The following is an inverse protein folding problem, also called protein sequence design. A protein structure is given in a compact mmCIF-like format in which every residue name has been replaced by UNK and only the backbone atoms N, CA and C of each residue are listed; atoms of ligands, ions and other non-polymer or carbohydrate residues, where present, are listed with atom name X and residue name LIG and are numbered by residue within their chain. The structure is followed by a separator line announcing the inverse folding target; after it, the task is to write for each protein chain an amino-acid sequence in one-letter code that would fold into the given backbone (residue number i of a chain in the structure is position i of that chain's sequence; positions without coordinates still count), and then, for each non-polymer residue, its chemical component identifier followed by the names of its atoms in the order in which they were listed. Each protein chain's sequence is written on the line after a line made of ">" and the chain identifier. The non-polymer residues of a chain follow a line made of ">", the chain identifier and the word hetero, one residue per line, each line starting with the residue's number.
data_IF_647595824050
#
_entry.id   IF_647595824050
#
_cell.length_a   1.000
_cell.length_b   1.000
_cell.length_c   1.000
_cell.angle_alpha   90.00
_cell.angle_beta   90.00
_cell.angle_gamma   90.00
#
_symmetry.space_group_name_H-M   'P 1'
#
loop_
_entity.id
_entity.type
_entity.pdbx_description
1 polymer ?
#
# COMPACT_ATOMS: atom_id res chain seq x y z
N UNK A 1 20.59 4.75 -5.92
CA UNK A 1 19.37 5.59 -5.75
C UNK A 1 18.31 4.71 -5.92
N UNK A 2 17.72 3.78 -6.82
CA UNK A 2 16.55 2.91 -7.05
C UNK A 2 15.91 2.07 -5.96
N UNK A 3 17.12 1.31 -5.45
CA UNK A 3 16.64 0.25 -4.11
C UNK A 3 15.40 1.62 -2.99
N UNK A 4 16.26 2.32 -2.67
CA UNK A 4 15.38 3.18 -1.71
C UNK A 4 14.73 4.14 -1.56
N UNK A 5 14.37 4.49 -2.84
CA UNK A 5 13.00 4.87 -3.44
C UNK A 5 12.39 3.89 -2.91
N UNK A 6 12.25 2.97 -3.67
CA UNK A 6 11.54 1.49 -3.84
C UNK A 6 10.86 1.14 -2.45
N UNK A 7 11.96 0.97 -1.54
CA UNK A 7 11.41 0.92 -0.18
C UNK A 7 10.52 1.97 0.86
N UNK A 8 11.15 3.09 0.61
CA UNK A 8 10.26 4.37 0.82
C UNK A 8 8.59 4.00 -0.16
N UNK A 9 8.93 3.60 -1.06
CA UNK A 9 7.28 4.16 -1.99
C UNK A 9 6.51 2.45 -1.16
N UNK A 10 7.16 1.01 -0.93
CA UNK A 10 6.47 0.17 -0.21
C UNK A 10 6.13 0.84 1.53
N UNK A 11 6.94 1.47 2.25
CA UNK A 11 6.33 1.97 3.31
C UNK A 11 5.36 2.95 3.07
N UNK A 12 4.81 3.76 2.39
CA UNK A 12 4.03 4.55 2.26
C UNK A 12 2.89 3.97 1.62
N UNK A 13 3.08 2.61 0.65
CA UNK A 13 1.60 1.67 0.27
C UNK A 13 1.03 1.31 1.85
N UNK A 14 2.11 0.48 2.47
CA UNK A 14 1.82 -0.37 3.99
C UNK A 14 1.44 1.00 4.86
N UNK A 15 1.51 2.45 5.00
CA UNK A 15 1.21 3.23 5.94
C UNK A 15 -0.54 3.46 5.48
N UNK A 16 -0.69 3.57 3.78
CA UNK A 16 -2.35 3.61 3.32
C UNK A 16 -3.36 2.35 3.82
N UNK A 17 -2.64 0.94 3.95
CA UNK A 17 -3.22 -0.16 3.90
C UNK A 17 -3.40 -0.31 5.30
N UNK A 18 -2.41 -0.94 5.80
CA UNK A 18 -2.40 -1.07 7.47
C UNK A 18 -2.71 -0.52 8.26
N UNK A 19 -2.14 1.04 8.03
CA UNK A 19 -2.51 2.29 9.13
C UNK A 19 -3.81 3.26 8.92
N UNK A 20 -4.33 2.66 7.68
CA UNK A 20 -5.90 3.00 6.92
C UNK A 20 -5.36 5.00 7.04
N UNK A 21 -4.23 5.64 6.60
CA UNK A 21 -3.92 7.20 6.47
C UNK A 21 -4.30 7.19 5.38
N UNK A 22 -4.43 8.74 5.10
CA UNK A 22 -4.93 8.66 3.19
C UNK A 22 -4.25 8.99 2.71
N UNK A 23 -4.26 8.90 1.75
CA UNK A 23 -3.10 9.29 0.11
C UNK A 23 -2.71 10.85 0.35
N UNK A 24 -3.73 11.98 0.39
CA UNK A 24 -3.37 13.12 0.93
C UNK A 24 -2.25 13.55 2.27
N UNK A 25 -2.29 12.75 3.39
CA UNK A 25 -1.46 12.68 3.91
C UNK A 25 0.40 13.20 3.15
N UNK A 26 0.26 12.52 2.23
CA UNK A 26 1.70 11.98 1.58
C UNK A 26 2.27 13.43 0.51
N UNK A 27 1.21 13.76 0.06
CA UNK A 27 0.93 15.28 -0.37
C UNK A 27 1.21 16.60 0.41
N UNK A 28 1.44 16.43 1.81
CA UNK A 28 1.11 17.51 2.70
C UNK A 28 2.67 18.09 2.75
N UNK A 29 2.63 19.61 2.55
CA UNK A 29 4.23 19.61 2.60
C UNK A 29 5.08 19.56 3.75
N UNK A 30 4.78 18.84 4.63
CA UNK A 30 5.40 19.31 6.00
C UNK A 30 6.04 17.64 5.47
N UNK A 31 5.56 16.60 4.98
CA UNK A 31 5.51 15.15 4.73
C UNK A 31 6.64 14.94 3.80
N UNK A 32 6.10 15.98 2.62
CA UNK A 32 6.70 16.20 1.79
C UNK A 32 8.45 16.90 1.83
N UNK A 33 8.52 17.69 3.00
CA UNK A 33 9.98 18.16 3.53
C UNK A 33 10.93 16.89 4.00
N UNK A 34 9.80 16.58 4.75
CA UNK A 34 10.12 15.02 5.82
C UNK A 34 10.89 14.12 5.02
N UNK A 35 10.15 13.75 3.72
CA UNK A 35 10.60 12.92 2.88
C UNK A 35 11.82 13.23 2.19
N UNK A 36 12.15 14.27 1.93
CA UNK A 36 13.08 15.14 1.14
C UNK A 36 14.50 14.87 1.66
N UNK A 37 14.09 15.40 3.23
CA UNK A 37 15.78 15.67 4.31
C UNK A 37 15.86 13.70 4.43
N UNK A 38 14.78 12.88 4.44
CA UNK A 38 15.13 11.53 4.36
C UNK A 38 15.95 10.77 2.88
N UNK A 39 15.48 11.10 1.91
CA UNK A 39 15.57 10.82 0.47
C UNK A 39 15.96 11.96 0.18
N UNK A 40 16.72 12.74 -0.74
CA UNK A 40 16.64 14.05 -1.17
C UNK A 40 16.08 13.71 -3.28
N UNK A 41 15.65 14.31 -2.98
CA UNK A 41 14.47 14.66 -4.55
C UNK A 41 13.46 13.76 -4.79
N UNK A 42 13.31 12.77 -3.35
CA UNK A 42 12.05 12.20 -3.31
C UNK A 42 10.44 12.52 -3.63
N UNK A 43 10.36 11.87 -4.35
CA UNK A 43 8.79 12.83 -5.54
C UNK A 43 7.72 11.14 -4.68
N UNK A 44 6.95 11.24 -4.54
CA UNK A 44 5.96 10.35 -3.59
C UNK A 44 5.29 10.06 -5.11
N UNK A 45 5.44 8.89 -5.44
CA UNK A 45 4.18 7.94 -5.84
C UNK A 45 3.06 8.98 -6.29
N UNK A 46 2.40 9.37 -7.56
CA UNK A 46 0.91 9.60 -7.56
C UNK A 46 -0.54 8.85 -7.10
N UNK A 47 -1.39 9.38 -6.83
CA UNK A 47 -2.52 8.76 -6.22
C UNK A 47 -3.02 7.59 -7.22
N UNK A 48 -2.89 7.85 -8.11
CA UNK A 48 -2.87 6.89 -9.80
C UNK A 48 -2.48 5.50 -9.48
N UNK A 49 -0.90 5.90 -9.30
CA UNK A 49 0.40 4.43 -9.16
C UNK A 49 0.10 3.69 -8.12
N UNK A 50 -0.12 4.81 -6.34
CA UNK A 50 -0.69 4.18 -5.51
C UNK A 50 -2.09 3.11 -5.83
N UNK A 51 -3.12 4.04 -6.11
CA UNK A 51 -4.13 3.06 -6.86
C UNK A 51 -3.68 1.31 -7.97
N UNK A 52 -2.95 1.78 -8.78
CA UNK A 52 -3.15 0.42 -9.25
C UNK A 52 -2.13 -0.63 -8.08
N UNK A 53 -0.77 -0.34 -7.36
CA UNK A 53 -0.56 -1.27 -6.88
C UNK A 53 -0.88 -2.01 -5.73
N UNK A 54 -2.39 -0.81 -4.88
CA UNK A 54 -3.21 -1.40 -3.93
C UNK A 54 -4.20 -2.17 -5.04
N UNK A 55 -4.51 -2.29 -6.60
CA UNK A 55 -5.22 -3.06 -7.14
C UNK A 55 -4.61 -4.88 -7.38
N UNK A 56 -3.16 -4.15 -7.39
CA UNK A 56 -2.61 -5.58 -8.09
C UNK A 56 -2.15 -6.39 -6.76
N UNK A 57 -1.83 -5.54 -5.39
CA UNK A 57 -1.62 -6.18 -3.99
C UNK A 57 -3.20 -7.12 -3.85
N UNK A 58 -3.88 -6.59 -4.22
CA UNK A 58 -5.50 -7.52 -4.11
C UNK A 58 -5.17 -8.50 -4.86
N UNK A 59 -5.06 -8.25 -5.97
CA UNK A 59 -5.26 -9.65 -6.96
C UNK A 59 -4.30 -10.43 -6.43
N UNK A 60 -3.22 -10.30 -6.40
CA UNK A 60 -2.01 -11.09 -5.67
C UNK A 60 -2.25 -11.90 -4.10
N UNK A 61 -3.14 -11.04 -3.38
CA UNK A 61 -3.61 -11.93 -2.23
C UNK A 61 -4.91 -12.48 -2.42
N UNK A 62 -5.77 -12.40 -3.64
CA UNK A 62 -6.63 -13.07 -3.83
C UNK A 62 -6.16 -13.80 -4.22
N UNK A 63 -4.98 -14.14 -5.43
CA UNK A 63 -4.96 -15.38 -5.97
C UNK A 63 -4.09 -16.46 -5.03
N UNK A 64 -3.78 -15.79 -3.78
CA UNK A 64 -3.06 -16.94 -2.74
C UNK A 64 -3.93 -17.73 -2.14
N UNK A 65 -4.90 -16.38 -1.65
CA UNK A 65 -6.58 -16.95 -0.93
C UNK A 65 -6.67 -18.08 -1.36
N UNK A 66 -7.55 -17.99 -2.83
CA UNK A 66 -7.92 -18.89 -3.82
C UNK A 66 -7.21 -20.00 -3.85
N UNK A 67 -6.41 -20.22 -3.64
CA UNK A 67 -4.87 -21.30 -3.64
C UNK A 67 -5.08 -22.16 -2.00
N UNK A 68 -4.95 -21.21 -1.00
CA UNK A 68 -5.31 -22.09 0.26
C UNK A 68 -6.81 -22.90 0.60
N UNK A 69 -8.23 -21.00 -0.05
CA UNK A 69 -9.13 -21.87 0.13
C UNK A 69 -9.77 -22.79 -0.11
N UNK A 70 -9.55 -24.22 -0.57
CA UNK A 70 -9.91 -25.47 -1.07
C UNK A 70 -9.25 -26.45 0.18
N UNK A 71 -8.56 -26.04 0.99
CA UNK A 71 -7.61 -27.03 1.80
C UNK A 71 -8.27 -26.05 3.31
N UNK A 72 -8.91 -25.30 3.50
CA UNK A 72 -9.32 -24.82 4.64
C UNK A 72 -10.80 -25.12 4.62
N UNK A 73 -11.75 -25.89 5.96
CA UNK A 73 -12.27 -26.53 6.47
C UNK A 73 -14.06 -25.70 6.57
N UNK A 74 -15.26 -26.29 6.80
CA UNK A 74 -16.00 -24.91 6.52
C UNK A 74 -15.70 -23.60 7.09
N UNK A 75 -15.92 -22.69 6.07
CA UNK A 75 -15.71 -21.01 5.62
C UNK A 75 -17.35 -20.47 6.33
N UNK A 76 -17.54 -19.99 7.04
CA UNK A 76 -18.72 -18.82 7.64
C UNK A 76 -18.24 -17.61 7.20
N UNK A 77 -18.95 -16.50 6.24
CA UNK A 77 -19.03 -15.61 6.21
C UNK A 77 -19.81 -14.84 7.27
N UNK A 78 -19.16 -13.84 7.34
CA UNK A 78 -20.13 -12.84 8.46
C UNK A 78 -20.40 -11.70 7.60
N UNK A 79 -21.58 -11.12 7.43
CA UNK A 79 -22.08 -9.71 7.30
C UNK A 79 -22.59 -9.01 8.10
N UNK A 80 -22.13 -7.89 8.52
CA UNK A 80 -22.69 -6.78 9.30
C UNK A 80 -23.44 -5.90 8.16
N UNK A 81 -24.66 -6.00 8.55
CA UNK A 81 -25.64 -5.36 8.29
C UNK A 81 -26.33 -3.49 8.78
#
# INVERSE_FOLDING_TARGET
>A
SSNRKRQIDQAILKCTIEAGLPFSLFNHDSLIELLDTLEPRYKPPDRHTISLRIHDQYFNHMHDLKSVLPHIGPIAFTSDL
#
